data_IF_292866434470
#
_entry.id   IF_292866434470
#
_cell.length_a   1.000
_cell.length_b   1.000
_cell.length_c   1.000
_cell.angle_alpha   90.00
_cell.angle_beta   90.00
_cell.angle_gamma   90.00
#
_symmetry.space_group_name_H-M   'P 1'
#
loop_
_entity.id
_entity.type
_entity.pdbx_description
1 polymer ?
#
# COMPACT_ATOMS: atom_id res chain seq x y z
N UNK A 1 -9.37 6.87 0.16
CA UNK A 1 -8.41 6.48 -0.65
C UNK A 1 -7.17 6.43 -0.18
N UNK A 2 -6.14 5.35 -0.01
CA UNK A 2 -4.96 5.58 1.06
C UNK A 2 -3.98 6.10 0.70
N UNK A 3 -3.73 7.51 0.55
CA UNK A 3 -3.08 8.57 0.07
C UNK A 3 -2.04 8.50 1.39
N UNK A 4 -1.66 8.46 2.81
CA UNK A 4 -0.71 8.25 2.90
C UNK A 4 0.31 6.96 3.25
N UNK A 5 1.55 8.07 2.74
CA UNK A 5 3.14 7.28 2.46
C UNK A 5 3.86 7.48 4.04
N UNK A 6 4.03 6.42 4.62
CA UNK A 6 4.83 6.28 5.76
C UNK A 6 5.90 5.79 5.29
N UNK A 7 7.03 6.80 5.97
CA UNK A 7 8.40 7.11 6.09
C UNK A 7 8.90 6.55 7.02
N UNK A 8 9.93 6.18 7.37
CA UNK A 8 10.92 6.23 9.00
C UNK A 8 12.59 6.50 8.01
N UNK A 9 12.60 7.31 8.60
CA UNK A 9 14.28 7.76 8.08
C UNK A 9 15.17 7.66 9.23
N UNK A 10 16.31 7.13 9.20
CA UNK A 10 17.56 6.99 10.51
C UNK A 10 18.36 7.51 9.98
N UNK A 11 18.98 8.55 10.19
CA UNK A 11 20.59 9.66 10.18
C UNK A 11 21.09 9.49 11.78
N UNK A 12 22.23 9.47 12.06
CA UNK A 12 22.62 10.15 13.20
C UNK A 12 23.23 12.05 12.58
N UNK A 13 23.20 12.44 11.94
CA UNK A 13 23.49 13.61 10.99
C UNK A 13 22.43 14.28 11.96
N UNK A 14 21.02 14.01 11.91
CA UNK A 14 19.84 14.52 12.67
C UNK A 14 19.82 15.10 14.03
N UNK A 15 20.97 14.46 14.85
CA UNK A 15 21.39 15.20 15.92
C UNK A 15 22.73 16.20 15.67
N UNK A 16 22.66 16.22 14.68
CA UNK A 16 24.20 17.47 14.49
C UNK A 16 24.20 18.43 13.80
N UNK A 17 23.66 19.42 14.51
CA UNK A 17 23.19 21.21 14.19
C UNK A 17 24.13 21.35 12.91
N UNK A 18 25.52 20.82 12.47
CA UNK A 18 26.37 21.36 11.10
C UNK A 18 25.68 20.60 10.09
N UNK A 19 25.79 19.33 10.28
CA UNK A 19 24.97 18.12 9.32
C UNK A 19 23.64 18.08 9.18
N UNK A 20 22.99 18.53 10.13
CA UNK A 20 21.45 17.95 9.79
C UNK A 20 20.32 18.83 8.75
N UNK A 21 21.40 19.59 8.43
CA UNK A 21 20.73 20.45 6.61
C UNK A 21 20.44 19.27 5.88
N UNK A 22 21.17 18.49 5.70
CA UNK A 22 21.64 17.56 4.51
C UNK A 22 20.50 16.72 4.74
N UNK A 23 20.21 16.40 5.81
CA UNK A 23 19.05 14.86 5.64
C UNK A 23 17.46 15.85 5.42
N UNK A 24 17.55 16.94 6.56
CA UNK A 24 16.52 17.80 6.04
C UNK A 24 15.81 18.08 5.04
N UNK A 25 17.16 18.43 4.05
CA UNK A 25 16.71 18.67 2.51
C UNK A 25 16.42 17.04 2.17
N UNK A 26 17.04 16.42 2.17
CA UNK A 26 16.65 15.35 1.53
C UNK A 26 15.32 14.74 2.40
N UNK A 27 14.78 14.58 3.30
CA UNK A 27 13.42 14.12 3.91
C UNK A 27 12.95 15.07 2.94
N UNK A 28 12.64 16.31 2.42
CA UNK A 28 12.00 17.12 1.60
C UNK A 28 11.99 17.24 0.32
N UNK A 29 13.03 16.94 -0.21
CA UNK A 29 13.01 16.04 -1.39
C UNK A 29 11.71 14.96 -1.62
N UNK A 30 12.03 14.51 -0.70
CA UNK A 30 10.97 12.89 -0.81
C UNK A 30 10.08 13.33 -0.51
N UNK A 31 9.83 14.20 0.31
CA UNK A 31 8.12 14.60 0.64
C UNK A 31 7.47 15.22 -0.52
N UNK A 32 8.33 16.00 -1.17
CA UNK A 32 8.00 17.32 -2.35
C UNK A 32 7.56 15.86 -3.61
N UNK A 33 8.35 14.84 -3.80
CA UNK A 33 8.47 13.66 -5.38
C UNK A 33 7.15 12.59 -4.74
N UNK A 34 6.92 12.74 -3.06
CA UNK A 34 5.33 12.24 -3.20
C UNK A 34 4.21 12.79 -3.14
N UNK A 35 4.24 13.77 -2.80
CA UNK A 35 3.00 14.81 -3.44
C UNK A 35 3.08 15.42 -5.08
N UNK A 36 3.93 15.08 -5.53
CA UNK A 36 3.77 14.89 -6.82
C UNK A 36 3.31 13.61 -7.22
N UNK A 37 3.20 12.71 -6.38
CA UNK A 37 2.86 11.70 -7.01
C UNK A 37 1.26 11.48 -6.53
N UNK A 38 0.53 12.63 -5.53
CA UNK A 38 -0.66 12.53 -5.00
C UNK A 38 -0.54 12.00 -3.53
N UNK A 39 0.17 11.65 -3.03
CA UNK A 39 0.06 10.95 -1.97
C UNK A 39 0.74 11.61 -0.48
N UNK A 40 -0.14 11.69 0.60
CA UNK A 40 0.38 12.56 1.96
C UNK A 40 1.55 11.77 2.53
N UNK A 41 2.54 12.61 2.53
CA UNK A 41 4.26 11.83 3.25
C UNK A 41 3.84 11.87 4.40
N UNK A 42 4.66 10.60 4.96
CA UNK A 42 4.43 10.88 6.48
C UNK A 42 5.84 10.52 7.24
N UNK A 43 6.86 11.46 6.99
CA UNK A 43 8.53 11.06 7.35
C UNK A 43 8.39 11.42 8.84
N UNK A 44 8.48 10.34 9.22
CA UNK A 44 9.08 10.43 10.37
C UNK A 44 10.98 10.12 10.77
N UNK A 45 11.38 11.02 11.52
CA UNK A 45 13.06 10.49 11.65
C UNK A 45 13.03 10.34 12.98
N UNK A 46 14.72 9.70 12.82
CA UNK A 46 15.18 9.03 13.95
C UNK A 46 16.67 9.30 13.88
N UNK A 47 17.24 9.61 15.09
CA UNK A 47 18.61 9.71 15.14
C UNK A 47 19.43 8.22 14.99
N UNK A 48 18.90 7.64 15.89
CA UNK A 48 19.31 6.26 16.21
C UNK A 48 18.16 4.80 15.95
N UNK A 49 18.49 3.84 15.59
CA UNK A 49 17.98 2.62 14.75
C UNK A 49 17.18 1.98 16.55
N UNK A 50 17.75 2.32 17.47
CA UNK A 50 16.60 1.74 19.13
C UNK A 50 15.50 1.99 18.87
N UNK A 51 15.52 3.67 18.44
CA UNK A 51 14.07 4.30 18.97
C UNK A 51 13.13 3.56 18.19
N UNK A 52 13.48 2.89 16.72
CA UNK A 52 12.66 2.33 15.55
C UNK A 52 12.69 1.13 16.13
N UNK A 53 13.09 0.43 16.35
CA UNK A 53 13.46 -0.78 17.53
C UNK A 53 11.82 -0.81 18.29
N UNK A 54 11.82 -0.14 19.15
CA UNK A 54 11.08 0.30 20.36
C UNK A 54 9.93 0.52 19.78
N UNK A 55 9.16 0.90 18.59
CA UNK A 55 8.15 1.46 17.94
C UNK A 55 7.08 -0.20 18.19
N UNK A 56 5.85 0.32 18.24
CA UNK A 56 5.03 -0.93 18.11
C UNK A 56 4.68 -1.62 16.79
N UNK A 57 4.90 -3.14 16.75
CA UNK A 57 4.34 -3.82 15.69
C UNK A 57 3.56 -3.41 15.01
N UNK A 58 2.47 -3.06 15.46
CA UNK A 58 1.57 -2.15 14.46
C UNK A 58 1.85 -0.79 13.46
N UNK A 59 2.47 -0.06 14.42
CA UNK A 59 3.33 1.54 12.94
C UNK A 59 4.53 0.31 12.55
N UNK A 60 4.86 -0.12 12.79
CA UNK A 60 6.36 -0.76 11.97
C UNK A 60 5.86 -1.75 10.65
N UNK A 61 4.55 -2.31 11.00
CA UNK A 61 3.61 -3.09 9.76
C UNK A 61 3.12 -1.99 8.94
N UNK A 62 2.75 -0.71 9.03
CA UNK A 62 2.26 0.41 8.38
C UNK A 62 3.09 1.32 7.55
N UNK A 63 4.60 1.38 7.75
CA UNK A 63 5.58 1.59 6.93
C UNK A 63 5.78 1.17 5.51
N UNK A 64 5.85 1.98 4.69
CA UNK A 64 5.79 1.82 3.53
C UNK A 64 7.45 1.60 3.07
N UNK A 65 8.22 2.67 3.77
CA UNK A 65 9.93 2.82 3.02
C UNK A 65 10.63 3.21 3.88
N UNK A 66 11.77 2.13 4.65
CA UNK A 66 12.64 2.60 5.55
C UNK A 66 13.83 2.92 4.73
N UNK A 67 14.52 4.18 5.29
CA UNK A 67 15.94 4.89 4.65
C UNK A 67 16.41 5.36 6.00
N UNK A 68 17.77 4.47 5.94
CA UNK A 68 18.80 4.45 6.96
C UNK A 68 20.15 5.20 6.34
N UNK A 69 20.61 5.50 6.95
CA UNK A 69 21.89 5.57 6.89
C UNK A 69 22.84 4.40 8.05
N UNK A 70 24.22 4.03 7.20
CA UNK A 70 24.87 2.64 7.55
C UNK A 70 25.38 3.30 9.14
N UNK A 71 25.98 4.62 9.36
CA UNK A 71 26.69 4.59 10.28
C UNK A 71 26.07 5.45 11.14
N UNK A 72 25.27 5.14 12.12
CA UNK A 72 24.59 5.46 13.24
C UNK A 72 24.59 5.93 14.35
N UNK A 73 25.82 6.36 14.58
CA UNK A 73 26.64 6.74 15.58
C UNK A 73 27.26 5.55 16.88
N UNK A 74 27.33 6.04 18.19
CA UNK A 74 27.83 5.69 18.64
C UNK A 74 26.75 5.80 19.87
N UNK A 75 26.12 4.92 20.56
CA UNK A 75 25.64 4.24 21.84
C UNK A 75 26.01 3.56 22.83
N UNK A 76 27.08 3.94 23.25
CA UNK A 76 26.91 3.20 24.75
C UNK A 76 28.01 2.11 24.57
N UNK A 77 29.02 2.56 23.59
CA UNK A 77 30.16 1.76 23.41
C UNK A 77 30.01 0.86 22.20
N UNK A 78 28.98 0.57 21.54
CA UNK A 78 28.61 -0.41 20.11
C UNK A 78 28.29 0.52 19.07
N UNK A 79 29.09 0.90 18.18
CA UNK A 79 29.27 1.04 16.44
C UNK A 79 27.23 0.50 16.10
N UNK A 80 26.61 1.82 16.43
CA UNK A 80 25.18 1.27 15.75
C UNK A 80 25.55 1.43 13.82
N UNK A 81 25.04 -0.02 13.63
CA UNK A 81 25.04 0.51 12.10
C UNK A 81 23.49 -0.15 11.58
N UNK A 82 23.21 0.91 10.91
CA UNK A 82 21.51 0.58 9.83
C UNK A 82 21.61 -0.90 9.32
N UNK A 83 22.65 -1.42 8.94
CA UNK A 83 22.41 -2.73 8.00
C UNK A 83 21.73 -3.81 9.47
N UNK A 84 22.00 -3.61 10.69
CA UNK A 84 21.61 -4.45 11.80
C UNK A 84 19.84 -3.85 11.98
N UNK A 85 19.66 -2.62 11.60
CA UNK A 85 18.29 -2.29 12.05
C UNK A 85 17.41 -3.00 10.90
N UNK A 86 18.11 -3.24 9.32
CA UNK A 86 17.29 -4.19 8.43
C UNK A 86 16.98 -5.26 8.40
N UNK A 87 18.49 -6.07 9.49
CA UNK A 87 18.45 -7.81 9.57
C UNK A 87 17.32 -7.60 10.85
N UNK A 88 17.06 -6.68 11.47
CA UNK A 88 15.78 -7.01 12.63
C UNK A 88 14.87 -6.86 12.01
N UNK A 89 14.17 -5.82 11.11
CA UNK A 89 12.95 -5.14 10.66
C UNK A 89 12.55 -6.60 9.82
N UNK A 90 13.36 -6.94 8.88
CA UNK A 90 13.17 -8.41 8.16
C UNK A 90 12.73 -9.21 8.59
N UNK A 91 13.25 -10.11 9.88
CA UNK A 91 13.14 -11.27 10.79
C UNK A 91 10.94 -11.15 11.39
N UNK A 92 10.43 -9.55 11.12
CA UNK A 92 9.44 -9.17 11.76
C UNK A 92 8.30 -8.98 11.09
N UNK A 93 8.58 -8.84 9.63
CA UNK A 93 7.81 -8.09 8.32
C UNK A 93 8.42 -7.61 7.23
N UNK A 94 7.69 -7.68 6.55
CA UNK A 94 8.06 -7.43 4.86
C UNK A 94 8.33 -5.90 4.67
N UNK A 95 9.13 -5.33 4.00
CA UNK A 95 9.35 -4.09 3.77
C UNK A 95 10.26 -3.71 3.09
N UNK A 96 9.90 -2.89 2.11
CA UNK A 96 11.05 -1.79 1.63
C UNK A 96 12.03 -0.94 2.69
N UNK A 97 13.19 -1.69 2.15
CA UNK A 97 14.69 -0.89 2.91
C UNK A 97 15.62 -0.71 1.78
N UNK A 98 16.03 0.62 2.12
CA UNK A 98 17.14 1.62 1.58
C UNK A 98 18.03 2.12 2.70
N UNK A 99 19.07 0.91 2.28
CA UNK A 99 20.58 1.45 3.19
C UNK A 99 21.22 2.29 2.04
N UNK A 100 21.61 3.52 2.55
CA UNK A 100 22.85 4.34 2.68
C UNK A 100 24.01 4.16 2.66
N UNK A 101 25.18 4.67 2.90
CA UNK A 101 26.48 4.66 3.47
C UNK A 101 27.09 5.56 2.55
N UNK A 102 28.16 6.64 3.41
CA UNK A 102 29.31 7.11 2.59
C UNK A 102 30.51 6.88 2.74
N UNK A 103 30.90 5.70 3.55
CA UNK A 103 31.53 4.88 4.26
C UNK A 103 31.71 3.30 3.36
N UNK A 104 32.75 2.58 4.15
CA UNK A 104 33.67 1.55 2.94
C UNK A 104 31.89 0.42 3.83
N UNK A 105 32.52 -0.07 2.03
CA UNK A 105 31.07 -1.68 2.01
C UNK A 105 31.41 -2.42 3.01
N UNK A 106 33.12 -2.93 3.73
CA UNK A 106 32.86 -4.11 4.04
C UNK A 106 32.43 -4.94 5.27
N UNK A 107 32.29 -4.31 5.87
CA UNK A 107 31.12 -4.27 7.74
C UNK A 107 29.88 -4.20 6.59
N UNK A 108 28.99 -4.02 5.89
CA UNK A 108 28.21 -4.03 5.38
C UNK A 108 27.81 -5.65 4.45
N UNK A 109 28.98 -6.34 4.20
CA UNK A 109 29.01 -7.07 3.18
C UNK A 109 29.40 -8.45 4.40
N UNK A 110 30.51 -8.56 5.21
CA UNK A 110 30.48 -9.12 6.04
C UNK A 110 29.35 -9.36 6.77
N UNK A 111 28.77 -8.42 7.40
CA UNK A 111 27.30 -8.77 8.44
C UNK A 111 26.12 -9.99 7.32
N UNK A 112 25.96 -9.16 6.18
CA UNK A 112 25.00 -9.82 5.13
C UNK A 112 25.60 -11.79 5.28
N UNK A 113 26.61 -11.58 4.56
CA UNK A 113 27.67 -13.14 4.43
C UNK A 113 26.86 -13.81 6.12
N UNK A 114 27.03 -13.38 7.03
CA UNK A 114 27.04 -13.75 8.64
C UNK A 114 25.99 -14.17 8.58
N UNK A 115 25.02 -13.15 8.29
CA UNK A 115 23.66 -13.65 8.56
C UNK A 115 22.87 -14.86 7.59
N UNK A 116 23.41 -15.05 5.92
CA UNK A 116 23.13 -15.65 5.28
C UNK A 116 23.96 -17.19 5.76
N UNK A 117 25.08 -16.99 6.24
CA UNK A 117 25.78 -18.01 7.05
C UNK A 117 24.65 -18.78 7.96
N UNK A 118 24.43 -18.14 8.77
CA UNK A 118 23.57 -18.51 9.98
C UNK A 118 22.44 -18.60 9.68
N UNK A 119 21.43 -17.83 9.08
CA UNK A 119 20.19 -18.01 9.03
C UNK A 119 19.77 -19.40 7.60
N UNK A 120 20.52 -19.34 7.08
CA UNK A 120 20.67 -20.29 5.55
C UNK A 120 19.04 -19.45 5.18
N UNK A 121 18.66 -18.10 4.80
CA UNK A 121 17.32 -17.67 4.12
C UNK A 121 18.05 -17.32 3.06
N UNK A 122 17.49 -17.81 1.86
CA UNK A 122 17.80 -17.09 0.65
C UNK A 122 17.24 -16.10 -0.23
N UNK A 123 16.39 -15.18 0.75
CA UNK A 123 15.30 -14.16 0.52
C UNK A 123 15.71 -13.00 1.58
N UNK A 124 17.21 -13.37 1.88
CA UNK A 124 17.86 -11.92 2.18
C UNK A 124 18.14 -10.87 1.70
N UNK A 125 17.42 -10.79 0.11
CA UNK A 125 17.26 -9.30 -0.54
C UNK A 125 16.29 -9.26 -1.10
N UNK A 126 14.98 -9.48 -0.83
CA UNK A 126 14.26 -9.65 -1.95
C UNK A 126 13.82 -8.13 -1.71
N UNK A 127 13.72 -7.42 -0.64
CA UNK A 127 13.27 -5.92 -0.64
C UNK A 127 14.40 -5.00 -0.27
N UNK A 128 16.06 -5.06 0.05
CA UNK A 128 16.59 -4.39 0.50
C UNK A 128 17.12 -4.19 -1.15
N UNK A 129 17.76 -2.51 -1.05
CA UNK A 129 18.43 -1.35 -1.55
C UNK A 129 19.55 -0.76 -0.87
N UNK A 130 20.40 -1.00 -1.71
CA UNK A 130 21.54 -0.48 -1.09
C UNK A 130 22.18 0.78 -2.20
N UNK A 131 22.86 1.88 -1.39
CA UNK A 131 23.35 3.14 -2.61
C UNK A 131 24.66 3.69 -1.46
N UNK A 132 25.31 3.90 -2.51
CA UNK A 132 26.63 4.28 -2.29
C UNK A 132 26.54 6.22 -2.26
N UNK A 133 26.17 7.16 -1.48
CA UNK A 133 26.61 8.53 -1.81
C UNK A 133 28.03 8.93 -1.72
N UNK A 134 28.75 8.22 -2.38
CA UNK A 134 29.51 8.46 -3.39
C UNK A 134 29.50 9.69 -4.50
N UNK A 135 28.33 8.95 -4.91
CA UNK A 135 27.64 10.37 -6.23
C UNK A 135 26.58 11.35 -5.73
N UNK A 136 26.69 12.29 -5.24
CA UNK A 136 25.58 13.27 -5.12
C UNK A 136 24.26 12.99 -5.84
N UNK A 137 24.44 12.91 -6.57
CA UNK A 137 23.06 12.78 -7.46
C UNK A 137 22.46 11.46 -7.84
N UNK A 138 23.13 10.66 -7.74
CA UNK A 138 22.56 8.98 -7.92
C UNK A 138 21.90 8.63 -6.85
N UNK A 139 22.07 9.00 -5.71
CA UNK A 139 21.56 8.19 -4.69
C UNK A 139 19.81 9.18 -4.57
N UNK A 140 19.79 10.33 -4.96
CA UNK A 140 18.40 10.99 -4.64
C UNK A 140 17.73 10.34 -6.22
N UNK A 141 18.09 9.91 -7.27
CA UNK A 141 17.45 9.18 -8.42
C UNK A 141 17.00 7.83 -8.08
N UNK A 142 17.83 7.23 -7.63
CA UNK A 142 17.40 5.82 -6.90
C UNK A 142 16.58 5.65 -6.03
N UNK A 143 16.49 6.74 -5.11
CA UNK A 143 15.24 6.91 -3.68
C UNK A 143 13.90 6.97 -4.76
N UNK A 144 14.65 7.70 -5.86
CA UNK A 144 13.10 7.95 -7.16
C UNK A 144 12.54 6.84 -7.48
N UNK A 145 13.47 6.13 -7.86
CA UNK A 145 12.61 5.32 -8.69
C UNK A 145 12.63 4.00 -7.78
N UNK A 146 12.80 3.32 -6.37
CA UNK A 146 12.36 2.72 -5.48
C UNK A 146 11.04 3.26 -4.90
N UNK A 147 10.72 4.74 -4.92
CA UNK A 147 9.14 5.30 -4.34
C UNK A 147 8.44 4.84 -5.62
N UNK A 148 8.87 5.33 -6.50
CA UNK A 148 8.35 5.09 -8.05
C UNK A 148 7.39 3.67 -7.84
N UNK A 149 8.59 2.73 -7.53
CA UNK A 149 8.01 1.12 -7.81
C UNK A 149 7.35 0.86 -6.34
N UNK A 150 7.39 1.41 -5.57
CA UNK A 150 6.32 1.64 -4.07
C UNK A 150 4.74 1.74 -4.61
N UNK A 151 4.68 3.32 -4.98
CA UNK A 151 3.61 3.82 -5.24
C UNK A 151 3.00 2.91 -6.02
N UNK A 152 3.49 2.87 -7.35
CA UNK A 152 3.34 1.62 -8.79
C UNK A 152 2.26 0.75 -7.87
N UNK A 153 2.69 -0.04 -6.74
CA UNK A 153 2.19 -1.05 -6.53
C UNK A 153 0.87 -0.41 -5.43
N UNK A 154 1.33 0.55 -4.60
CA UNK A 154 -0.15 1.04 -3.82
C UNK A 154 -0.96 1.47 -5.05
N UNK A 155 -0.92 2.18 -6.18
CA UNK A 155 -1.79 2.56 -6.81
C UNK A 155 -2.75 1.38 -7.33
N UNK A 156 -2.06 0.06 -7.73
CA UNK A 156 -2.84 -0.88 -8.41
C UNK A 156 -4.06 -1.20 -7.34
N UNK A 157 -4.26 -0.99 -5.81
CA UNK A 157 -5.60 -1.05 -4.82
C UNK A 157 -6.39 0.32 -5.21
N UNK A 158 -5.56 1.27 -4.93
CA UNK A 158 -6.26 2.78 -5.33
C UNK A 158 -7.00 3.03 -6.77
N UNK A 159 -6.19 2.40 -8.20
CA UNK A 159 -6.94 2.35 -9.16
C UNK A 159 -8.67 2.06 -8.98
N UNK A 160 -8.48 0.85 -8.27
CA UNK A 160 -9.48 -0.27 -8.08
C UNK A 160 -10.25 0.90 -7.63
N UNK A 161 -10.12 1.37 -6.31
CA UNK A 161 -10.93 1.90 -5.37
C UNK A 161 -11.53 3.20 -6.46
N UNK A 162 -11.07 3.58 -6.35
CA UNK A 162 -11.30 5.02 -7.53
C UNK A 162 -12.67 4.88 -8.97
N UNK A 163 -12.35 3.36 -9.37
CA UNK A 163 -12.94 2.75 -10.36
C UNK A 163 -14.05 2.94 -10.46
N UNK A 164 -14.14 2.13 -8.92
CA UNK A 164 -15.49 1.25 -8.56
C UNK A 164 -16.59 2.41 -7.91
N UNK A 165 -15.71 3.32 -7.06
CA UNK A 165 -16.57 4.47 -6.55
C UNK A 165 -17.42 5.22 -7.54
N UNK A 166 -16.35 5.64 -8.65
CA UNK A 166 -17.13 6.09 -9.73
C UNK A 166 -18.15 5.65 -10.58
N UNK A 167 -17.94 3.90 -10.81
CA UNK A 167 -19.07 3.28 -11.60
C UNK A 167 -20.15 2.79 -11.26
N UNK A 168 -19.75 2.98 -9.37
CA UNK A 168 -20.93 2.26 -8.87
C UNK A 168 -21.95 3.79 -8.70
N UNK A 169 -20.91 4.66 -8.64
CA UNK A 169 -21.84 6.25 -8.41
C UNK A 169 -22.68 6.46 -9.33
N UNK A 170 -22.18 6.23 -10.59
CA UNK A 170 -23.01 6.56 -11.79
C UNK A 170 -24.25 5.68 -11.85
N UNK A 171 -23.57 4.28 -11.62
CA UNK A 171 -24.94 3.54 -11.81
C UNK A 171 -25.95 4.15 -10.74
N UNK A 172 -25.54 4.16 -9.72
CA UNK A 172 -26.37 4.78 -8.54
C UNK A 172 -27.18 5.71 -9.19
N UNK A 173 -27.01 6.98 -9.64
CA UNK A 173 -27.63 8.11 -10.07
C UNK A 173 -28.68 7.65 -11.39
N UNK A 174 -28.12 6.74 -12.23
CA UNK A 174 -28.84 5.84 -13.40
C UNK A 174 -30.10 6.01 -12.88
N UNK A 175 -29.75 5.08 -11.72
CA UNK A 175 -31.03 4.51 -10.94
C UNK A 175 -32.28 4.95 -10.21
N UNK A 176 -31.55 5.73 -9.73
CA UNK A 176 -31.88 7.12 -9.13
C UNK A 176 -33.42 7.65 -9.95
N UNK A 177 -32.63 8.34 -11.10
CA UNK A 177 -33.34 8.91 -12.19
C UNK A 177 -34.57 8.08 -12.97
N UNK A 178 -34.43 6.64 -13.22
CA UNK A 178 -35.30 5.82 -13.75
C UNK A 178 -36.37 5.43 -12.53
N UNK A 179 -35.91 5.47 -11.35
CA UNK A 179 -37.12 5.63 -10.08
C UNK A 179 -37.45 6.85 -10.08
N UNK A 180 -37.82 7.74 -10.89
CA UNK A 180 -38.24 9.11 -10.34
C UNK A 180 -37.76 9.54 -9.44
N UNK A 181 -36.63 9.23 -8.65
CA UNK A 181 -35.89 9.91 -7.32
C UNK A 181 -35.48 11.15 -8.02
N UNK A 182 -35.37 12.15 -6.82
CA UNK A 182 -33.98 13.12 -6.66
C UNK A 182 -33.12 12.71 -6.33
N UNK A 183 -31.65 13.81 -7.44
CA UNK A 183 -30.41 12.74 -7.25
C UNK A 183 -29.86 13.22 -5.87
N UNK A 184 -30.43 14.14 -4.99
CA UNK A 184 -30.51 14.63 -3.10
C UNK A 184 -30.84 13.83 -2.67
N UNK A 185 -31.44 12.37 -3.04
CA UNK A 185 -32.26 11.66 -2.01
C UNK A 185 -31.57 10.49 -1.67
N UNK A 186 -31.57 10.24 0.10
CA UNK A 186 -30.69 10.13 0.56
C UNK A 186 -30.81 8.45 0.94
N UNK A 187 -30.56 7.44 -0.27
CA UNK A 187 -30.99 6.02 -0.26
C UNK A 187 -29.59 5.33 -0.58
N UNK A 188 -29.65 4.15 0.64
CA UNK A 188 -28.38 3.16 -0.15
C UNK A 188 -28.57 2.30 -0.69
N UNK A 189 -28.04 1.87 -1.48
CA UNK A 189 -27.48 1.27 -2.73
C UNK A 189 -28.13 0.15 -2.64
N UNK A 190 -28.10 -0.77 -1.86
CA UNK A 190 -29.07 -2.00 -1.40
C UNK A 190 -30.86 -1.48 -1.62
N UNK A 191 -31.07 -0.76 -0.67
CA UNK A 191 -32.19 -0.47 -1.22
C UNK A 191 -32.87 0.14 -2.52
N UNK A 192 -32.06 1.01 -3.33
CA UNK A 192 -32.11 1.69 -4.90
C UNK A 192 -32.48 0.83 -5.65
N UNK A 193 -31.44 -0.78 -5.68
CA UNK A 193 -31.15 -1.90 -6.20
C UNK A 193 -32.29 -2.76 -6.30
N UNK A 194 -33.30 -2.87 -4.51
CA UNK A 194 -34.52 -3.35 -4.65
C UNK A 194 -35.69 -2.59 -4.98
N UNK A 195 -35.60 -1.61 -4.74
CA UNK A 195 -36.77 -0.72 -5.53
C UNK A 195 -36.78 -0.74 -7.05
N UNK A 196 -35.56 -0.65 -8.14
CA UNK A 196 -35.27 -0.69 -9.07
C UNK A 196 -35.53 -2.11 -9.58
N UNK A 197 -35.37 -3.44 -9.11
CA UNK A 197 -36.00 -4.85 -9.41
C UNK A 197 -37.16 -4.76 -9.37
N UNK A 198 -38.01 -4.45 -8.22
CA UNK A 198 -39.48 -4.11 -7.95
C UNK A 198 -40.36 -3.34 -9.06
N UNK A 199 -39.69 -2.15 -9.21
CA UNK A 199 -39.94 -1.56 -10.74
C UNK A 199 -39.51 -1.76 -12.25
N UNK A 200 -39.41 -3.37 -12.04
CA UNK A 200 -38.71 -3.44 -13.08
C UNK A 200 -37.27 -2.50 -14.21
N UNK A 201 -36.90 -1.86 -13.23
CA UNK A 201 -35.89 -1.04 -14.04
C UNK A 201 -34.96 -1.70 -14.02
N UNK A 202 -34.37 -2.97 -13.98
CA UNK A 202 -33.59 -3.86 -13.64
C UNK A 202 -34.01 -5.21 -13.73
N UNK A 203 -33.29 -6.32 -13.94
CA UNK A 203 -33.73 -7.40 -13.94
C UNK A 203 -33.18 -8.44 -12.55
N UNK A 204 -33.75 -9.56 -12.63
CA UNK A 204 -32.97 -10.40 -11.14
C UNK A 204 -31.36 -10.64 -11.35
N UNK A 205 -30.82 -10.65 -12.57
CA UNK A 205 -29.45 -11.06 -13.45
C UNK A 205 -28.82 -9.79 -12.96
N UNK A 206 -28.78 -8.53 -13.16
CA UNK A 206 -28.27 -7.45 -13.00
C UNK A 206 -28.62 -7.10 -11.43
N UNK A 207 -29.50 -7.23 -10.66
CA UNK A 207 -29.43 -7.17 -9.31
C UNK A 207 -28.83 -8.12 -8.46
N UNK A 208 -28.24 -8.98 -9.03
CA UNK A 208 -27.40 -10.48 -8.28
C UNK A 208 -26.33 -9.78 -8.82
N UNK A 209 -25.82 -9.14 -9.65
CA UNK A 209 -23.94 -9.01 -10.28
C UNK A 209 -23.79 -7.66 -9.81
N UNK A 210 -25.09 -6.45 -9.38
CA UNK A 210 -24.60 -5.17 -8.85
C UNK A 210 -24.55 -5.66 -7.04
N UNK A 211 -25.02 -6.45 -6.39
CA UNK A 211 -25.02 -6.58 -4.92
C UNK A 211 -23.72 -7.13 -5.43
N UNK A 212 -23.16 -8.17 -5.69
CA UNK A 212 -21.83 -8.74 -6.01
C UNK A 212 -20.69 -7.71 -5.48
N UNK A 213 -20.84 -7.12 -6.54
CA UNK A 213 -20.15 -5.70 -7.02
C UNK A 213 -20.10 -4.65 -5.84
N UNK A 214 -21.28 -4.54 -5.09
CA UNK A 214 -21.29 -3.51 -3.64
C UNK A 214 -20.61 -4.11 -2.99
N UNK A 215 -20.61 -5.74 -2.86
CA UNK A 215 -19.64 -6.30 -1.37
C UNK A 215 -18.24 -6.00 -1.84
N UNK A 216 -18.06 -6.26 -2.73
CA UNK A 216 -16.29 -5.52 -3.61
C UNK A 216 -15.76 -4.10 -3.29
N UNK A 217 -16.74 -3.54 -3.70
CA UNK A 217 -16.97 -1.95 -3.44
C UNK A 217 -16.51 -1.83 -2.15
N UNK A 218 -17.60 -1.85 -1.26
CA UNK A 218 -17.90 -1.40 0.33
C UNK A 218 -16.39 -2.28 0.81
N UNK A 219 -15.86 -3.39 0.33
CA UNK A 219 -15.04 -4.08 1.32
C UNK A 219 -13.56 -2.90 0.56
N UNK A 220 -13.19 -2.90 -1.00
CA UNK A 220 -12.36 -2.00 -1.44
C UNK A 220 -12.28 -0.35 -1.05
N UNK A 221 -13.23 0.27 -0.19
CA UNK A 221 -13.56 1.65 0.55
C UNK A 221 -13.22 1.27 1.70
N UNK A 222 -13.69 0.51 2.75
CA UNK A 222 -13.79 0.50 4.04
C UNK A 222 -11.97 -0.76 4.42
N UNK A 223 -11.72 -1.73 4.23
CA UNK A 223 -11.31 -2.40 4.55
C UNK A 223 -9.45 -1.89 4.30
N UNK A 224 -8.77 -2.15 5.34
CA UNK A 224 -7.35 -2.09 4.91
C UNK A 224 -6.88 -3.50 4.16
N UNK A 225 -5.44 -3.39 3.54
CA UNK A 225 -4.93 -4.48 2.73
C UNK A 225 -4.12 -5.25 3.97
N UNK A 226 -4.23 -6.80 3.85
CA UNK A 226 -3.36 -7.05 4.72
C UNK A 226 -2.19 -7.96 4.25
N UNK A 227 -0.97 -7.90 4.62
CA UNK A 227 -0.05 -8.77 3.68
C UNK A 227 -0.44 -10.00 3.98
N UNK A 228 0.33 -10.85 3.11
CA UNK A 228 0.30 -12.50 3.12
C UNK A 228 2.17 -12.62 3.10
N UNK A 229 2.35 -13.44 3.99
CA UNK A 229 3.51 -13.58 3.84
C UNK A 229 3.88 -15.17 3.13
N UNK A 230 2.95 -15.77 2.77
CA UNK A 230 3.51 -17.15 2.01
C UNK A 230 3.11 -16.79 0.77
N UNK A 231 2.68 -15.65 0.23
CA UNK A 231 2.43 -15.42 -1.26
C UNK A 231 2.87 -14.00 -1.73
N UNK A 232 3.54 -13.91 -0.70
CA UNK A 232 5.05 -11.85 -0.74
C UNK A 232 3.80 -10.93 -1.33
N UNK A 233 2.24 -10.86 -1.15
CA UNK A 233 1.74 -9.60 -1.78
C UNK A 233 1.15 -9.37 -0.59
N UNK A 234 0.25 -7.99 -0.68
CA UNK A 234 -0.69 -7.49 -0.23
C UNK A 234 -2.28 -7.91 -0.60
N UNK A 235 -3.26 -8.20 0.30
CA UNK A 235 -4.55 -8.69 -0.07
C UNK A 235 -5.51 -8.09 0.74
N UNK A 236 -6.96 -7.91 0.34
CA UNK A 236 -7.68 -6.94 0.52
C UNK A 236 -8.67 -8.29 0.86
N UNK A 237 -9.72 -8.26 2.32
CA UNK A 237 -10.89 -9.38 2.46
C UNK A 237 -11.62 -9.17 1.95
N UNK A 238 -12.88 -9.42 1.21
CA UNK A 238 -14.43 -8.94 0.83
C UNK A 238 -15.25 -10.70 1.29
N UNK A 239 -16.66 -9.92 1.21
CA UNK A 239 -17.82 -11.04 1.27
C UNK A 239 -18.14 -11.62 -0.33
N UNK A 240 -17.54 -12.47 -0.73
CA UNK A 240 -18.24 -13.18 -2.30
C UNK A 240 -19.38 -13.59 -1.64
N UNK A 241 -20.69 -13.54 -2.62
CA UNK A 241 -21.96 -13.35 -2.92
C UNK A 241 -22.13 -14.71 -3.61
N UNK A 242 -22.53 -15.90 -3.30
CA UNK A 242 -22.96 -17.18 -4.17
C UNK A 242 -24.52 -17.09 -3.75
N UNK A 243 -24.55 -16.98 -4.98
CA UNK A 243 -26.40 -17.01 -5.27
C UNK A 243 -26.92 -18.01 -5.45
N UNK A 244 -28.07 -19.21 -4.89
CA UNK A 244 -28.48 -20.11 -4.79
C UNK A 244 -29.83 -20.17 -5.70
N UNK A 245 -30.49 -19.27 -5.62
CA UNK A 245 -31.38 -18.92 -6.42
C UNK A 245 -32.04 -17.44 -5.92
N UNK A 246 -32.46 -16.74 -7.05
CA UNK A 246 -33.22 -15.34 -7.21
C UNK A 246 -32.24 -14.49 -6.02
N UNK A 247 -32.75 -13.92 -4.82
CA UNK A 247 -32.41 -13.11 -3.83
C UNK A 247 -31.82 -13.76 -3.00
N UNK A 248 -31.84 -15.22 -3.11
CA UNK A 248 -31.06 -16.07 -2.08
C UNK A 248 -29.95 -16.11 -2.04
N UNK A 249 -28.91 -16.45 -1.17
CA UNK A 249 -27.08 -16.47 -1.51
C UNK A 249 -26.64 -16.66 -0.26
N UNK A 250 -25.52 -17.56 0.12
CA UNK A 250 -24.96 -17.23 0.68
C UNK A 250 -23.18 -16.41 0.84
N UNK A 251 -22.62 -16.08 2.03
CA UNK A 251 -21.80 -15.56 1.60
C UNK A 251 -20.38 -15.87 2.11
N UNK A 252 -19.19 -15.87 1.46
CA UNK A 252 -18.35 -16.48 1.74
C UNK A 252 -16.93 -15.32 1.71
N UNK A 253 -16.05 -15.85 2.46
CA UNK A 253 -14.95 -15.12 2.12
C UNK A 253 -14.14 -15.46 1.26
N UNK A 254 -13.75 -14.26 1.14
CA UNK A 254 -12.92 -14.07 -0.10
C UNK A 254 -11.47 -13.05 -0.55
N UNK A 255 -10.71 -13.09 -1.04
CA UNK A 255 -9.76 -12.08 -1.10
C UNK A 255 -8.98 -11.71 -2.76
N UNK A 256 -9.35 -10.30 -2.29
CA UNK A 256 -8.79 -9.50 -3.42
C UNK A 256 -7.06 -9.68 -3.72
N UNK A 257 -6.24 -10.30 -4.27
CA UNK A 257 -4.79 -10.08 -3.84
C UNK A 257 -3.96 -9.20 -5.07
N UNK A 258 -3.53 -8.57 -4.75
CA UNK A 258 -2.59 -8.08 -5.42
C UNK A 258 -1.78 -8.33 -6.29
N UNK A 259 -1.92 -8.72 -7.77
CA UNK A 259 -1.64 -9.67 -8.82
C UNK A 259 -0.96 -8.58 -9.63
N UNK A 260 0.47 -8.96 -10.23
CA UNK A 260 1.39 -8.87 -11.19
C UNK A 260 0.30 -9.09 -12.46
N UNK A 261 -0.73 -9.64 -12.45
CA UNK A 261 -1.87 -10.09 -13.59
C UNK A 261 -3.52 -9.86 -13.16
N UNK A 262 -3.14 -8.00 -13.05
CA UNK A 262 -4.39 -7.56 -13.28
C UNK A 262 -5.61 -7.93 -13.18
N UNK A 263 -6.22 -7.36 -12.39
CA UNK A 263 -7.77 -7.14 -12.20
C UNK A 263 -8.78 -6.95 -13.68
N UNK A 264 -8.45 -7.51 -14.79
CA UNK A 264 -9.16 -7.38 -15.87
C UNK A 264 -10.62 -7.99 -15.89
N UNK A 265 -10.33 -9.39 -15.27
CA UNK A 265 -12.17 -9.80 -15.36
C UNK A 265 -12.84 -8.88 -14.66
N UNK A 266 -12.64 -8.34 -13.74
CA UNK A 266 -13.20 -7.55 -12.27
C UNK A 266 -13.66 -6.52 -13.05
N UNK A 267 -12.82 -5.91 -13.68
CA UNK A 267 -13.27 -4.51 -14.66
C UNK A 267 -13.45 -4.23 -15.43
N UNK A 268 -13.52 -5.65 -16.18
CA UNK A 268 -14.65 -6.18 -17.62
C UNK A 268 -16.18 -6.36 -17.05
N UNK A 269 -15.98 -6.50 -16.12
CA UNK A 269 -17.59 -7.34 -15.45
C UNK A 269 -17.90 -5.54 -14.93
N UNK A 270 -17.45 -5.38 -14.00
CA UNK A 270 -17.71 -3.76 -14.03
C UNK A 270 -18.49 -2.71 -15.28
N UNK A 271 -17.71 -2.75 -16.18
CA UNK A 271 -17.46 -2.05 -17.68
C UNK A 271 -18.78 -2.45 -18.05
N UNK A 272 -18.91 -3.72 -18.28
CA UNK A 272 -20.09 -4.16 -18.91
C UNK A 272 -21.36 -4.21 -18.13
N UNK A 273 -21.49 -4.45 -17.02
CA UNK A 273 -22.64 -3.99 -16.22
C UNK A 273 -23.32 -2.99 -15.96
N UNK A 274 -22.53 -1.73 -16.14
CA UNK A 274 -22.33 -0.39 -15.98
C UNK A 274 -23.00 0.10 -17.47
N UNK A 275 -22.74 -0.58 -18.96
CA UNK A 275 -22.87 -0.50 -20.01
C UNK A 275 -24.63 -0.85 -20.17
N UNK A 276 -24.86 -2.08 -19.13
CA UNK A 276 -26.08 -3.03 -19.21
C UNK A 276 -26.99 -1.71 -19.15
N UNK A 277 -26.57 -1.13 -17.73
CA UNK A 277 -28.03 -0.43 -17.28
C UNK A 277 -27.84 0.82 -17.69
N UNK A 278 -26.98 1.29 -18.06
CA UNK A 278 -26.91 2.68 -18.37
C UNK A 278 -27.11 3.02 -19.57
N UNK A 279 -27.47 2.00 -20.58
CA UNK A 279 -27.82 2.21 -21.79
C UNK A 279 -29.71 2.68 -22.08
#
# INVERSE_FOLDING_TARGET
MRLDFNIILVDDELDDPDNSRSILEYKKIIEDRLKLKGFNPLVQMFSNADEVVGLTLSKKKRVDLYISDNNLGDAEHEIKEGIDLYLNLKKQFHCDFLLYTRSDKDSIIFKLINDLGKTKDPNLFTRFSFISRSDKNQWHTFTYELINRIVKIREEFNNLRGLFAAKISRIHVYLKRKNNMAEETNIDFIDLLDYSLENNNININQWQRLTKLRYMRNALLHNDEIYDEVNDCYKLKYEELRFKSDKRYDIHEAWLIESSTNYASIRKELDHIEKEITK
#
